data_IF_560202568195
#
_entry.id   IF_560202568195
#
_cell.length_a   1.000
_cell.length_b   1.000
_cell.length_c   1.000
_cell.angle_alpha   90.00
_cell.angle_beta   90.00
_cell.angle_gamma   90.00
#
_symmetry.space_group_name_H-M   'P 1'
#
loop_
_entity.id
_entity.type
_entity.pdbx_description
1 polymer ?
#
# COMPACT_ATOMS: atom_id res chain seq x y z
N UNK A 1 9.37 -5.78 18.31
CA UNK A 1 8.56 -4.76 19.07
C UNK A 1 7.95 -3.77 17.80
N UNK A 2 6.99 -4.19 17.00
CA UNK A 2 6.47 -3.14 16.00
C UNK A 2 5.68 -1.87 16.54
N UNK A 3 6.90 -0.45 16.11
CA UNK A 3 5.94 0.60 16.54
C UNK A 3 5.01 1.07 15.67
N UNK A 4 3.87 1.17 16.43
CA UNK A 4 2.52 1.73 15.80
C UNK A 4 2.89 3.11 15.09
N UNK A 5 2.61 3.08 13.72
CA UNK A 5 2.94 4.74 12.85
C UNK A 5 2.33 5.72 13.90
N UNK A 6 2.94 6.77 13.72
CA UNK A 6 2.40 7.83 14.38
C UNK A 6 1.35 8.57 13.56
N UNK A 7 0.35 9.61 13.91
CA UNK A 7 -0.29 10.10 13.20
C UNK A 7 -0.44 10.32 11.92
N UNK A 8 0.98 11.20 11.60
CA UNK A 8 1.21 11.64 10.45
C UNK A 8 1.34 10.18 9.24
N UNK A 9 1.99 9.51 9.91
CA UNK A 9 2.65 7.96 9.06
C UNK A 9 1.18 7.58 8.70
N UNK A 10 0.03 7.28 9.18
CA UNK A 10 -0.97 7.05 9.45
C UNK A 10 -1.87 7.61 8.13
N UNK A 11 -1.73 8.90 8.30
CA UNK A 11 -2.38 9.17 7.25
C UNK A 11 -1.76 9.54 5.73
N UNK A 12 -0.63 9.49 5.76
CA UNK A 12 0.62 9.06 4.37
C UNK A 12 -0.41 7.95 4.12
N UNK A 13 -0.11 6.92 4.74
CA UNK A 13 -0.44 5.67 4.15
C UNK A 13 -2.28 5.78 4.13
N UNK A 14 -3.01 6.19 4.43
CA UNK A 14 -4.25 6.58 3.73
C UNK A 14 -4.42 7.19 2.53
N UNK A 15 -3.25 8.27 2.16
CA UNK A 15 -3.53 8.53 1.21
C UNK A 15 -2.75 7.88 0.14
N UNK A 16 -1.87 7.19 0.66
CA UNK A 16 -0.98 6.45 -0.58
C UNK A 16 -1.94 4.96 -0.94
N UNK A 17 -2.70 4.24 0.00
CA UNK A 17 -3.42 3.53 -0.31
C UNK A 17 -4.74 4.51 -1.53
N UNK A 18 -5.46 5.20 -0.83
CA UNK A 18 -6.60 6.11 -2.06
C UNK A 18 -6.15 6.02 -3.74
N UNK A 19 -4.72 6.48 -3.65
CA UNK A 19 -3.74 6.50 -4.53
C UNK A 19 -4.09 5.40 -5.66
N UNK A 20 -3.31 4.34 -4.70
CA UNK A 20 -3.15 3.19 -5.17
C UNK A 20 -4.42 2.05 -5.45
N UNK A 21 -5.37 2.01 -4.49
CA UNK A 21 -6.42 1.35 -4.67
C UNK A 21 -8.02 2.37 -6.02
N UNK A 22 -7.56 4.05 -5.51
CA UNK A 22 -9.00 4.42 -6.43
C UNK A 22 -8.37 4.70 -7.65
N UNK A 23 -6.86 4.93 -7.69
CA UNK A 23 -6.85 5.47 -9.08
C UNK A 23 -5.82 4.18 -9.99
N UNK A 24 -4.98 3.49 -9.07
CA UNK A 24 -4.04 2.77 -9.95
C UNK A 24 -4.82 1.39 -10.31
N UNK A 25 -5.52 0.78 -9.38
CA UNK A 25 -6.08 -0.36 -9.28
C UNK A 25 -7.47 -0.41 -10.19
N UNK A 26 -8.54 0.94 -10.18
CA UNK A 26 -9.33 1.11 -11.12
C UNK A 26 -9.08 1.34 -12.67
N UNK A 27 -7.55 1.60 -12.60
CA UNK A 27 -7.22 2.43 -14.06
C UNK A 27 -6.57 0.63 -14.71
N UNK A 28 -5.97 -0.22 -13.73
CA UNK A 28 -5.85 -1.45 -14.13
C UNK A 28 -6.58 -2.61 -14.34
N UNK A 29 -8.03 -2.73 -13.77
CA UNK A 29 -9.33 -2.97 -14.35
C UNK A 29 -10.31 -2.76 -15.42
N UNK A 30 -9.59 -1.18 -16.19
CA UNK A 30 -10.38 -0.74 -17.36
C UNK A 30 -9.60 -1.40 -18.29
N UNK A 31 -10.23 -2.02 -19.25
CA UNK A 31 -9.39 -2.10 -20.53
C UNK A 31 -9.55 -1.13 -20.97
N UNK A 32 -10.16 -0.46 -21.31
CA UNK A 32 -9.73 0.66 -21.96
C UNK A 32 -8.28 1.14 -21.46
N UNK A 33 -8.24 1.26 -20.76
CA UNK A 33 -6.45 2.00 -20.04
C UNK A 33 -5.47 1.72 -21.06
N UNK A 34 -4.65 2.26 -21.31
CA UNK A 34 -3.76 2.39 -22.31
C UNK A 34 -2.55 2.01 -21.91
N UNK A 35 -1.41 2.08 -22.06
CA UNK A 35 -0.03 2.06 -21.08
C UNK A 35 0.50 3.32 -21.00
N UNK A 36 0.39 4.16 -21.35
CA UNK A 36 0.46 5.76 -21.12
C UNK A 36 -0.55 6.26 -20.19
N UNK A 37 -1.37 5.85 -19.90
CA UNK A 37 -2.64 5.79 -18.33
C UNK A 37 -1.83 5.11 -17.56
N UNK A 38 -1.55 3.92 -17.61
CA UNK A 38 -0.94 3.42 -16.02
C UNK A 38 0.15 3.71 -16.13
N UNK A 39 1.14 3.83 -16.74
CA UNK A 39 2.34 4.85 -16.50
C UNK A 39 2.28 6.67 -15.22
N UNK A 40 1.28 7.09 -16.03
CA UNK A 40 1.19 8.20 -15.26
C UNK A 40 0.57 7.76 -13.90
N UNK A 41 -0.81 7.03 -13.88
CA UNK A 41 -1.12 6.17 -12.64
C UNK A 41 -0.14 5.99 -11.72
N UNK A 42 0.60 4.79 -12.06
CA UNK A 42 1.89 4.09 -11.63
C UNK A 42 2.91 5.50 -10.90
N UNK A 43 3.42 6.31 -11.81
CA UNK A 43 4.16 7.34 -11.52
C UNK A 43 3.56 8.54 -10.19
N UNK A 44 2.15 8.52 -10.15
CA UNK A 44 1.87 9.18 -8.91
C UNK A 44 1.64 8.48 -7.84
N UNK A 45 1.21 7.38 -7.79
CA UNK A 45 1.77 6.17 -6.51
C UNK A 45 3.05 6.28 -6.24
N UNK A 46 4.12 5.63 -7.20
CA UNK A 46 5.31 5.53 -7.31
C UNK A 46 6.14 6.65 -6.73
N UNK A 47 5.71 8.31 -6.76
CA UNK A 47 5.84 9.53 -6.17
C UNK A 47 5.78 9.28 -4.68
N UNK A 48 4.26 9.18 -4.60
CA UNK A 48 3.77 9.61 -3.07
C UNK A 48 4.52 8.30 -2.12
N UNK A 49 4.47 7.28 -2.74
CA UNK A 49 5.12 6.07 -1.87
C UNK A 49 6.34 6.48 -1.21
N UNK A 50 7.59 6.68 -2.42
CA UNK A 50 8.55 7.05 -1.94
C UNK A 50 8.93 8.66 -1.37
N UNK A 51 8.02 9.52 -1.27
CA UNK A 51 8.26 10.46 -0.57
C UNK A 51 7.63 10.48 1.21
N UNK A 52 7.11 9.07 1.35
CA UNK A 52 6.57 8.75 2.57
C UNK A 52 7.33 7.82 3.11
N UNK A 53 7.91 6.75 2.58
CA UNK A 53 8.51 5.80 2.63
C UNK A 53 9.54 5.83 4.13
N UNK A 54 9.77 7.15 4.76
CA UNK A 54 11.00 7.11 5.75
C UNK A 54 9.70 7.47 6.99
N UNK A 55 8.36 7.67 6.84
CA UNK A 55 7.38 7.53 7.63
C UNK A 55 7.14 6.11 8.05
N UNK A 56 7.66 5.17 7.53
CA UNK A 56 7.21 3.57 8.01
C UNK A 56 8.52 3.15 7.99
N UNK A 57 9.29 3.28 9.01
CA UNK A 57 11.04 2.22 9.21
C UNK A 57 10.91 0.98 8.63
N UNK A 58 9.85 0.34 9.05
CA UNK A 58 9.94 -1.33 8.81
C UNK A 58 9.44 -1.80 7.17
N UNK A 59 8.66 -0.55 6.75
CA UNK A 59 7.88 -1.27 5.58
C UNK A 59 8.01 -0.14 4.39
N UNK A 60 8.53 0.90 4.75
CA UNK A 60 8.82 1.73 3.44
C UNK A 60 9.91 1.21 2.44
N UNK A 61 10.93 0.34 2.92
CA UNK A 61 12.06 -0.41 2.12
C UNK A 61 11.28 -1.24 1.47
N UNK A 62 10.35 -2.19 1.70
CA UNK A 62 9.68 -2.95 0.93
C UNK A 62 8.94 -2.33 0.16
N UNK A 63 7.70 -1.23 0.69
CA UNK A 63 7.07 -0.44 -0.40
C UNK A 63 7.72 -0.05 -1.76
N UNK A 64 8.99 0.73 -1.64
CA UNK A 64 10.11 1.17 -2.64
C UNK A 64 10.29 -0.06 -3.41
N UNK A 65 10.28 -0.83 -2.82
CA UNK A 65 11.05 -2.23 -3.53
C UNK A 65 9.91 -3.01 -4.56
N UNK A 66 8.76 -2.61 -3.95
CA UNK A 66 7.38 -3.37 -4.52
C UNK A 66 7.18 -2.76 -6.24
N UNK A 67 7.55 -0.70 -5.75
CA UNK A 67 7.13 -0.02 -6.54
C UNK A 67 7.90 -0.11 -7.88
N UNK A 68 8.92 -0.41 -7.21
CA UNK A 68 10.54 -0.92 -8.62
C UNK A 68 9.96 -2.18 -9.43
N UNK A 69 9.22 -2.95 -8.81
CA UNK A 69 8.27 -4.00 -9.20
C UNK A 69 7.59 -4.14 -10.36
N UNK A 70 6.31 -2.93 -9.63
CA UNK A 70 5.40 -2.44 -10.54
C UNK A 70 5.94 -1.61 -11.61
N UNK A 71 7.36 -0.50 -11.84
CA UNK A 71 7.64 -0.24 -12.80
C UNK A 71 7.75 -1.55 -14.02
N UNK A 72 8.73 -2.28 -13.56
CA UNK A 72 9.20 -3.28 -14.49
C UNK A 72 7.79 -4.24 -14.96
N UNK A 73 6.99 -4.63 -14.29
CA UNK A 73 6.09 -5.27 -14.74
C UNK A 73 5.34 -4.21 -15.90
N UNK A 74 4.91 -3.46 -15.60
CA UNK A 74 4.19 -2.21 -16.78
C UNK A 74 5.23 -2.46 -18.20
N UNK A 75 6.64 -1.93 -17.37
CA UNK A 75 7.13 -2.22 -18.97
C UNK A 75 7.31 -3.44 -19.77
N UNK A 76 7.08 -4.20 -19.20
CA UNK A 76 7.09 -5.78 -19.88
C UNK A 76 5.76 -6.48 -20.20
N UNK A 77 4.62 -4.97 -19.83
CA UNK A 77 3.00 -5.11 -20.34
C UNK A 77 2.70 -6.54 -19.39
N UNK A 78 3.18 -7.01 -18.01
CA UNK A 78 2.54 -7.69 -17.37
C UNK A 78 1.31 -7.07 -16.57
N UNK A 79 0.54 -7.45 -17.31
CA UNK A 79 -1.01 -6.57 -16.50
C UNK A 79 -1.21 -7.35 -15.39
N UNK A 80 -1.69 -8.51 -15.52
CA UNK A 80 -2.27 -9.07 -14.20
C UNK A 80 -1.51 -9.26 -13.00
N UNK A 81 0.19 -9.54 -13.31
CA UNK A 81 1.08 -9.17 -12.24
C UNK A 81 1.01 -8.12 -11.76
N UNK A 82 1.00 -7.18 -12.55
CA UNK A 82 0.83 -5.86 -11.90
C UNK A 82 -0.28 -5.12 -10.88
N UNK A 83 -1.45 -5.97 -11.44
CA UNK A 83 -2.55 -5.58 -10.87
C UNK A 83 -2.58 -6.30 -9.40
N UNK A 84 -2.41 -7.89 -9.41
CA UNK A 84 -1.60 -8.42 -7.80
C UNK A 84 -1.17 -7.58 -6.76
N UNK A 85 0.30 -7.21 -7.53
CA UNK A 85 1.14 -6.44 -6.84
C UNK A 85 0.23 -5.39 -6.41
N UNK A 86 0.15 -4.65 -7.07
CA UNK A 86 -0.82 -3.22 -6.79
C UNK A 86 -1.95 -3.75 -5.65
N UNK A 87 -2.60 -4.92 -5.25
CA UNK A 87 -3.26 -5.23 -4.68
C UNK A 87 -2.81 -5.20 -3.20
N UNK A 88 -1.70 -6.24 -3.13
CA UNK A 88 -0.97 -6.45 -2.30
C UNK A 88 -0.56 -4.81 -1.70
N UNK A 89 -0.15 -4.12 -2.45
CA UNK A 89 0.40 -3.07 -1.97
C UNK A 89 -0.69 -2.02 -1.26
N UNK A 90 -1.62 -1.82 -1.72
CA UNK A 90 -3.10 -1.23 -1.61
C UNK A 90 -3.40 -2.22 0.04
N UNK A 91 -3.22 -3.65 0.38
CA UNK A 91 -3.50 -4.13 1.45
C UNK A 91 -2.76 -3.74 2.28
N UNK A 92 -1.38 -3.41 2.16
CA UNK A 92 -0.38 -3.13 3.02
C UNK A 92 -0.45 -1.77 3.49
N UNK A 93 -0.54 -0.87 2.71
CA UNK A 93 -0.86 0.56 3.14
C UNK A 93 -2.61 1.13 3.79
N UNK A 94 -3.53 -0.02 3.59
CA UNK A 94 -4.71 0.26 4.84
C UNK A 94 -3.97 -0.27 5.96
N UNK A 95 -3.53 -1.16 5.91
CA UNK A 95 -3.32 -1.87 7.53
C UNK A 95 -2.40 -0.83 8.16
N UNK A 96 -1.55 -0.05 7.46
CA UNK A 96 -0.37 1.00 7.93
C UNK A 96 -1.29 2.04 8.13
N UNK A 97 -2.32 2.28 7.35
CA UNK A 97 -3.05 3.51 7.75
C UNK A 97 -4.51 3.46 8.97
N UNK A 98 -4.87 2.31 9.16
CA UNK A 98 -5.48 1.02 10.32
C UNK A 98 -5.07 1.46 11.91
N UNK A 99 -3.71 0.98 11.58
CA UNK A 99 -2.11 0.94 12.97
C UNK A 99 -2.58 -0.60 12.54
N UNK A 100 -1.80 -1.28 13.77
CA UNK A 100 -2.09 -2.64 13.83
C UNK A 100 -3.35 -3.17 14.67
N UNK A 101 -3.48 -4.24 14.41
CA UNK A 101 -5.20 -4.04 15.03
C UNK A 101 -4.71 -4.07 16.94
N UNK A 102 -5.67 -3.30 17.59
CA UNK A 102 -5.31 -3.56 18.72
C UNK A 102 -5.28 -4.80 19.43
N UNK A 103 -4.32 -5.56 19.37
CA UNK A 103 -4.76 -6.84 20.20
C UNK A 103 -5.65 -6.72 21.49
N UNK A 104 -6.84 -7.75 21.04
CA UNK A 104 -7.99 -7.62 21.78
C UNK A 104 -7.25 -8.52 23.13
N UNK A 105 -7.03 -7.29 24.32
CA UNK A 105 -6.72 -7.67 25.34
C UNK A 105 -8.24 -8.39 25.52
N UNK A 106 -8.84 -9.50 25.57
CA UNK A 106 -9.98 -10.16 25.86
C UNK A 106 -9.49 -9.89 27.45
N UNK A 107 -10.84 -9.23 28.26
CA UNK A 107 -10.63 -9.66 29.66
C UNK A 107 -10.60 -10.73 30.31
N UNK A 108 -8.91 -10.43 31.04
CA UNK A 108 -8.54 -11.42 31.63
C UNK A 108 -9.90 -11.61 32.97
N UNK A 109 -10.88 -12.63 32.59
CA UNK A 109 -11.89 -13.08 33.36
C UNK A 109 -11.87 -14.80 33.56
N UNK A 110 -10.86 -15.21 34.19
CA UNK A 110 -10.69 -15.98 35.15
C UNK A 110 -10.21 -15.64 36.12
N UNK A 111 -11.04 -15.92 37.08
CA UNK A 111 -10.24 -16.33 38.80
C UNK A 111 -11.75 -16.59 38.87
N UNK A 112 -11.39 -18.47 39.94
CA UNK A 112 -12.32 -19.00 40.22
C UNK A 112 -12.72 -19.09 41.63
N UNK A 113 -13.75 -18.55 41.66
CA UNK A 113 -14.48 -18.71 43.37
C UNK A 113 -16.29 -19.13 43.10
#
# INVERSE_FOLDING_TARGET
MAVSPGPPARRAAWEAYTIVAGRLLTALQDPAAGPATLNVRLGVAASHIMRSASLWPEHGPMLVSAVHAAVRLLRADARDDLTELAGRIADRLYLLSAGPPRASTAPRNRAPW
#
